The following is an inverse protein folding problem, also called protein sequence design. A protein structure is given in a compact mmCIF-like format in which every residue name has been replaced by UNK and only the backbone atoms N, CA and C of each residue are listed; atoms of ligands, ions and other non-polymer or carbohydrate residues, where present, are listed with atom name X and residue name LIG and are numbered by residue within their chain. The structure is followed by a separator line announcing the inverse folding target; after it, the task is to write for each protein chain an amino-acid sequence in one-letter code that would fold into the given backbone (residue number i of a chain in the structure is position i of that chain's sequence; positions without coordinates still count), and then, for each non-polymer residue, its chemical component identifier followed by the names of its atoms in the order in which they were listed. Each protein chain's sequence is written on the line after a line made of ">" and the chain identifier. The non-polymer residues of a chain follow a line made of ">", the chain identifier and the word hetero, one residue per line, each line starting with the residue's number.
data_IF_371557334454
#
_entry.id   IF_371557334454
#
_cell.length_a   1.000
_cell.length_b   1.000
_cell.length_c   1.000
_cell.angle_alpha   90.00
_cell.angle_beta   90.00
_cell.angle_gamma   90.00
#
_symmetry.space_group_name_H-M   'P 1'
#
loop_
_entity.id
_entity.type
_entity.pdbx_description
1 polymer ?
#
# COMPACT_ATOMS: atom_id res chain seq x y z
N UNK A 1 17.69 -26.56 2.07
CA UNK A 1 17.55 -25.13 2.90
C UNK A 1 16.47 -24.66 2.35
N UNK A 2 15.39 -24.08 2.61
CA UNK A 2 14.21 -23.66 2.07
C UNK A 2 14.73 -22.13 2.39
N UNK A 3 15.60 -21.06 1.12
CA UNK A 3 15.37 -19.74 1.43
C UNK A 3 14.13 -19.12 1.22
N UNK A 4 13.68 -18.49 2.68
CA UNK A 4 12.72 -17.19 2.83
C UNK A 4 12.50 -15.97 1.99
N UNK A 5 12.19 -16.40 0.67
CA UNK A 5 12.16 -14.97 -0.07
C UNK A 5 10.87 -13.87 0.67
N UNK A 6 11.40 -12.88 0.90
CA UNK A 6 10.81 -11.61 1.23
C UNK A 6 9.89 -10.72 0.21
N UNK A 7 8.84 -10.53 0.32
CA UNK A 7 8.08 -9.53 -0.48
C UNK A 7 7.85 -8.30 0.50
N UNK A 8 8.94 -6.81 0.70
CA UNK A 8 8.57 -6.07 1.12
C UNK A 8 7.71 -4.61 0.15
N UNK A 9 6.94 -4.30 0.95
CA UNK A 9 6.31 -3.67 0.47
C UNK A 9 5.80 -2.46 1.49
N UNK A 10 5.85 -1.50 0.40
CA UNK A 10 6.07 0.03 1.61
C UNK A 10 5.29 0.98 1.05
N UNK A 11 4.20 1.96 2.16
CA UNK A 11 3.64 2.91 1.86
C UNK A 11 4.15 3.76 0.84
N UNK A 12 3.60 5.26 0.95
CA UNK A 12 4.16 6.21 0.56
C UNK A 12 4.61 7.19 1.44
N UNK A 13 4.02 7.15 2.46
CA UNK A 13 3.87 8.35 3.77
C UNK A 13 3.70 9.96 3.49
N UNK A 14 4.51 10.74 3.76
CA UNK A 14 4.47 12.32 3.40
C UNK A 14 5.36 12.73 1.96
N UNK A 15 6.14 11.57 1.19
CA UNK A 15 6.61 11.37 -0.32
C UNK A 15 5.25 11.52 -1.22
N UNK A 16 4.59 10.87 -0.93
CA UNK A 16 3.21 10.62 -1.86
C UNK A 16 1.82 11.71 -1.66
N UNK A 17 1.95 11.21 -0.25
CA UNK A 17 0.14 11.70 0.28
C UNK A 17 0.17 13.22 0.28
N UNK A 18 0.82 13.87 0.34
CA UNK A 18 0.48 15.41 0.42
C UNK A 18 0.15 15.68 -0.90
N UNK A 19 1.51 15.76 -1.89
CA UNK A 19 0.89 16.18 -3.07
C UNK A 19 0.10 15.51 -4.03
N UNK A 20 -0.49 14.00 -3.49
CA UNK A 20 -1.07 13.30 -4.10
C UNK A 20 -2.67 13.71 -3.87
N UNK A 21 -2.81 14.25 -2.33
CA UNK A 21 -3.96 14.72 -2.43
C UNK A 21 -4.35 16.13 -2.58
N UNK A 22 -2.89 17.14 -2.91
CA UNK A 22 -3.30 18.38 -3.35
C UNK A 22 -3.67 18.37 -4.89
N UNK A 23 -3.65 17.75 -5.61
CA UNK A 23 -3.72 17.19 -6.67
C UNK A 23 -4.94 16.10 -7.38
N UNK A 24 -5.75 15.57 -5.86
CA UNK A 24 -6.41 14.60 -5.97
C UNK A 24 -6.08 13.49 -6.93
N UNK A 25 -5.49 12.88 -7.06
CA UNK A 25 -4.65 12.24 -7.94
C UNK A 25 -5.20 10.70 -7.45
N UNK A 26 -6.12 10.57 -6.34
CA UNK A 26 -6.70 9.38 -6.52
C UNK A 26 -8.46 9.10 -7.52
N UNK A 27 -8.62 10.87 -7.30
CA UNK A 27 -9.93 10.57 -8.04
C UNK A 27 -9.59 10.32 -10.05
N UNK A 28 -8.54 10.31 -10.19
CA UNK A 28 -7.95 10.59 -11.75
C UNK A 28 -7.92 11.68 -11.77
N UNK A 29 -7.97 11.89 -13.60
CA UNK A 29 -8.08 13.21 -14.18
C UNK A 29 -9.61 13.98 -14.11
N UNK A 30 -9.50 14.91 -13.74
CA UNK A 30 -10.34 15.84 -13.01
C UNK A 30 -10.66 16.94 -13.95
N UNK A 31 -12.29 16.50 -14.64
CA UNK A 31 -12.86 17.67 -15.93
C UNK A 31 -12.46 19.02 -15.43
N UNK A 32 -11.64 19.85 -16.10
CA UNK A 32 -10.84 21.39 -15.85
C UNK A 32 -10.10 21.59 -17.03
N UNK A 33 -10.21 22.99 -17.00
CA UNK A 33 -9.43 23.99 -18.43
C UNK A 33 -8.04 22.81 -18.76
N UNK A 34 -7.24 23.40 -19.70
CA UNK A 34 -6.24 22.05 -20.39
C UNK A 34 -4.72 22.40 -19.39
N UNK A 35 -4.75 23.90 -18.46
CA UNK A 35 -3.53 23.73 -17.94
C UNK A 35 -3.61 23.33 -16.60
N UNK A 36 -4.87 23.04 -16.09
CA UNK A 36 -5.25 22.59 -14.94
C UNK A 36 -5.08 20.97 -14.79
N UNK A 37 -5.14 20.62 -15.95
CA UNK A 37 -4.94 18.82 -16.37
C UNK A 37 -3.72 19.13 -16.71
N UNK A 38 -3.08 19.82 -17.56
CA UNK A 38 -1.52 19.20 -17.42
C UNK A 38 -0.82 19.63 -16.21
N UNK A 39 -1.00 19.93 -15.58
CA UNK A 39 -0.88 20.39 -13.56
C UNK A 39 -1.20 18.85 -12.94
N UNK A 40 -2.36 18.51 -13.17
CA UNK A 40 -2.11 17.35 -12.79
C UNK A 40 -1.49 16.29 -12.68
N UNK A 41 -1.11 16.11 -14.38
CA UNK A 41 -0.32 15.10 -14.88
C UNK A 41 0.96 15.44 -14.58
N UNK A 42 0.87 16.66 -14.54
CA UNK A 42 2.61 17.12 -13.70
C UNK A 42 2.80 16.51 -12.61
N UNK A 43 1.83 16.78 -11.85
CA UNK A 43 1.71 16.19 -10.47
C UNK A 43 1.81 14.33 -10.82
N UNK A 44 1.36 13.85 -11.59
CA UNK A 44 1.31 12.68 -11.50
C UNK A 44 2.95 12.13 -11.72
N UNK A 45 3.75 12.93 -12.49
CA UNK A 45 5.53 12.73 -12.39
C UNK A 45 5.85 12.54 -11.29
N UNK A 46 5.86 14.08 -10.89
CA UNK A 46 6.40 14.22 -9.52
C UNK A 46 6.23 13.23 -8.19
N UNK A 47 5.19 12.93 -8.45
CA UNK A 47 4.83 11.80 -6.97
C UNK A 47 5.24 10.46 -7.32
N UNK A 48 5.32 10.02 -8.65
CA UNK A 48 6.45 8.93 -8.97
C UNK A 48 7.83 9.03 -8.76
N UNK A 49 8.43 10.50 -8.81
CA UNK A 49 9.59 10.97 -8.44
C UNK A 49 10.25 10.85 -7.09
N UNK A 50 9.24 11.29 -6.27
CA UNK A 50 9.21 11.45 -4.58
C UNK A 50 8.68 9.90 -4.55
N UNK A 51 8.16 8.94 -4.75
CA UNK A 51 8.26 7.92 -4.42
C UNK A 51 9.27 6.74 -4.68
N UNK A 52 10.42 6.97 -6.10
CA UNK A 52 11.46 6.41 -6.44
C UNK A 52 12.36 7.07 -5.43
N UNK A 53 12.07 7.99 -4.37
CA UNK A 53 13.58 8.45 -3.52
C UNK A 53 12.94 7.80 -2.21
N UNK A 54 11.63 8.05 -2.31
CA UNK A 54 11.50 7.02 -0.72
C UNK A 54 12.21 5.73 -1.33
N UNK A 55 11.78 5.28 -2.09
CA UNK A 55 12.31 3.56 -2.54
C UNK A 55 13.81 3.41 -2.71
N UNK A 56 14.88 4.55 -2.96
CA UNK A 56 16.41 4.50 -3.09
C UNK A 56 16.88 4.87 -1.35
N UNK A 57 16.02 5.18 -0.46
CA UNK A 57 16.77 5.11 1.12
C UNK A 57 15.97 3.49 1.62
N UNK A 58 15.25 2.86 1.31
CA UNK A 58 14.59 1.64 1.29
C UNK A 58 15.92 0.82 0.94
N UNK A 59 15.95 0.90 -0.54
CA UNK A 59 16.98 -0.42 -0.96
C UNK A 59 18.10 0.31 -0.54
N UNK A 60 18.67 1.00 0.16
CA UNK A 60 20.16 1.59 0.55
C UNK A 60 20.28 1.03 2.17
N UNK A 61 19.17 1.10 2.50
CA UNK A 61 18.77 0.65 4.42
C UNK A 61 19.22 -1.15 3.98
N UNK A 62 18.68 -1.66 3.27
CA UNK A 62 18.39 -3.03 2.92
C UNK A 62 19.99 -3.21 2.31
N UNK A 63 20.11 -3.02 1.56
CA UNK A 63 21.69 -3.09 0.88
C UNK A 63 22.75 -3.07 2.21
N UNK A 64 23.06 -1.93 2.91
CA UNK A 64 23.62 -1.85 4.17
C UNK A 64 23.83 -2.86 5.45
N UNK A 65 22.28 -3.57 5.40
CA UNK A 65 22.14 -4.37 5.60
C UNK A 65 22.83 -5.96 5.27
N UNK A 66 23.25 -5.99 4.07
CA UNK A 66 23.80 -6.93 3.35
C UNK A 66 22.35 -7.63 2.43
N UNK A 67 21.54 -7.14 2.79
CA UNK A 67 20.27 -7.91 1.64
C UNK A 67 20.41 -7.90 0.57
N UNK A 68 20.51 -8.65 -0.38
CA UNK A 68 19.93 -8.69 -1.78
C UNK A 68 18.43 -9.07 -2.60
N UNK A 69 18.31 -7.45 -2.41
CA UNK A 69 17.32 -6.86 -2.67
C UNK A 69 16.79 -6.11 -4.22
N UNK A 70 15.68 -6.75 -5.14
CA UNK A 70 15.39 -6.13 -6.37
C UNK A 70 13.94 -5.02 -6.02
N UNK A 71 13.78 -3.96 -6.35
CA UNK A 71 12.92 -2.93 -6.13
C UNK A 71 12.53 -2.70 -7.81
N UNK A 72 10.89 -2.94 -8.02
CA UNK A 72 9.84 -2.90 -8.50
C UNK A 72 8.69 -1.66 -8.90
N UNK A 73 9.05 -0.64 -9.54
CA UNK A 73 8.04 0.46 -8.78
C UNK A 73 6.76 0.04 -9.87
N UNK A 74 5.34 0.12 -9.30
CA UNK A 74 4.46 -0.11 -9.85
C UNK A 74 3.74 0.69 -11.22
N UNK A 75 4.21 1.67 -11.22
CA UNK A 75 3.88 2.59 -12.44
C UNK A 75 5.03 1.64 -13.50
N UNK A 76 5.53 1.19 -13.34
CA UNK A 76 6.47 0.61 -14.50
C UNK A 76 5.62 -0.71 -15.29
N UNK A 77 5.12 -1.36 -14.72
CA UNK A 77 3.90 -3.15 -14.62
C UNK A 77 2.89 -2.96 -14.23
N UNK A 78 1.97 -2.19 -13.87
CA UNK A 78 0.87 -2.38 -12.92
C UNK A 78 0.39 -1.56 -13.91
N UNK A 79 -1.35 -1.45 -14.25
CA UNK A 79 -2.10 -0.55 -14.63
C UNK A 79 -4.09 -0.95 -13.74
N UNK A 80 -4.15 -0.01 -13.32
CA UNK A 80 -5.44 0.07 -12.88
C UNK A 80 -5.18 0.34 -11.18
N UNK A 81 -6.27 0.23 -10.50
CA UNK A 81 -6.32 0.34 -9.39
C UNK A 81 -7.39 -0.84 -8.43
N UNK A 82 -6.56 -0.82 -6.89
CA UNK A 82 -7.50 -1.93 -6.23
C UNK A 82 -6.78 -3.26 -6.27
N UNK A 83 -7.77 -4.25 -5.50
CA UNK A 83 -6.72 -5.58 -5.45
C UNK A 83 -7.03 -6.00 -6.89
N UNK A 84 -8.07 -5.58 -7.91
CA UNK A 84 -8.02 -6.16 -9.90
C UNK A 84 -7.17 -5.26 -10.64
N UNK A 85 -5.95 -4.88 -10.29
CA UNK A 85 -5.34 -4.10 -11.15
C UNK A 85 -4.90 -5.43 -12.23
N UNK A 86 -4.52 -4.86 -13.15
CA UNK A 86 -3.41 -5.57 -14.23
C UNK A 86 -1.97 -5.64 -14.05
N UNK A 87 -1.29 -6.43 -14.09
CA UNK A 87 -0.09 -6.67 -14.43
C UNK A 87 0.33 -7.95 -13.65
N UNK A 88 1.48 -8.60 -13.83
CA UNK A 88 2.32 -9.94 -13.38
C UNK A 88 2.94 -9.29 -12.52
N UNK A 89 2.95 -9.82 -11.18
CA UNK A 89 3.58 -9.49 -9.61
C UNK A 89 5.58 -10.06 -10.19
N UNK A 90 6.10 -9.06 -10.34
CA UNK A 90 7.43 -8.85 -10.49
C UNK A 90 7.91 -9.73 -9.10
N UNK A 91 9.18 -10.64 -9.09
CA UNK A 91 9.79 -10.80 -8.17
C UNK A 91 11.52 -10.95 -8.85
N UNK A 92 12.31 -10.56 -7.86
CA UNK A 92 13.50 -10.59 -7.69
C UNK A 92 13.85 -12.18 -7.93
N UNK A 93 15.10 -12.38 -8.04
CA UNK A 93 15.69 -13.49 -8.02
C UNK A 93 16.70 -13.69 -6.66
N UNK A 94 16.84 -12.32 -5.73
CA UNK A 94 17.61 -12.61 -4.45
C UNK A 94 16.42 -12.84 -3.56
N UNK A 95 17.25 -12.00 -1.89
CA UNK A 95 16.61 -12.62 -1.14
C UNK A 95 15.22 -11.85 -0.68
N UNK A 96 15.47 -10.73 -1.35
CA UNK A 96 13.57 -9.82 -0.98
C UNK A 96 13.45 -9.07 -2.75
N UNK A 97 12.41 -9.05 -2.29
CA UNK A 97 11.40 -7.67 -3.49
C UNK A 97 10.87 -7.06 -3.23
N UNK A 98 11.50 -5.43 -3.35
CA UNK A 98 10.63 -4.83 -2.69
C UNK A 98 9.40 -3.78 -4.11
N UNK A 99 8.51 -3.45 -3.64
CA UNK A 99 7.59 -3.20 -4.05
C UNK A 99 6.84 -1.76 -3.18
N UNK A 100 6.07 -0.79 -3.82
CA UNK A 100 5.64 0.18 -3.05
C UNK A 100 4.11 0.94 -3.54
N UNK A 101 3.58 1.98 -2.67
CA UNK A 101 2.27 1.78 -3.30
C UNK A 101 2.72 3.04 -3.95
N UNK A 102 1.79 3.24 -5.40
CA UNK A 102 2.28 4.68 -6.58
C UNK A 102 1.11 4.64 -7.09
N UNK A 103 1.35 5.98 -7.83
CA UNK A 103 0.80 6.74 -9.04
C UNK A 103 0.81 5.46 -10.35
N UNK A 104 -0.18 4.90 -11.14
CA UNK A 104 0.09 4.13 -11.56
C UNK A 104 -0.85 4.38 -13.02
N UNK A 105 -1.15 4.12 -14.38
CA UNK A 105 -2.03 4.48 -15.36
C UNK A 105 -3.21 3.66 -15.39
N UNK A 106 -4.47 4.36 -15.57
CA UNK A 106 -5.64 3.48 -15.32
C UNK A 106 -5.89 3.69 -17.39
N UNK A 107 -6.36 2.55 -17.64
CA UNK A 107 -6.54 2.23 -19.02
C UNK A 107 -8.37 3.03 -19.79
N UNK A 108 -8.33 3.81 -19.19
CA UNK A 108 -9.52 4.82 -19.09
C UNK A 108 -9.54 6.28 -18.95
N UNK A 109 -10.91 7.16 -19.11
CA UNK A 109 -11.06 8.53 -19.00
C UNK A 109 -10.62 9.00 -17.77
N UNK A 110 -9.75 8.28 -16.49
CA UNK A 110 -9.49 8.74 -15.27
C UNK A 110 -7.70 9.15 -15.35
N UNK A 111 -7.22 8.19 -16.79
CA UNK A 111 -5.81 8.15 -16.98
C UNK A 111 -5.01 7.63 -15.84
N UNK A 112 -5.06 7.91 -14.64
CA UNK A 112 -4.44 7.45 -13.79
C UNK A 112 -4.83 7.00 -12.10
N UNK A 113 -4.68 6.71 -11.24
CA UNK A 113 -5.24 6.23 -9.94
C UNK A 113 -4.06 5.93 -8.71
N UNK A 114 -3.77 5.92 -7.24
CA UNK A 114 -3.38 5.54 -6.65
C UNK A 114 -3.60 3.91 -6.67
N UNK A 115 -2.80 3.24 -6.77
CA UNK A 115 -2.43 2.04 -6.36
C UNK A 115 -1.44 1.75 -5.01
N UNK A 116 -2.82 1.67 -3.75
CA UNK A 116 -2.19 1.03 -2.72
C UNK A 116 -1.19 0.30 -2.27
N UNK A 117 -0.17 0.29 -1.41
CA UNK A 117 0.36 -0.85 -0.97
C UNK A 117 -0.23 -2.27 -0.70
N UNK A 118 -1.51 -1.99 0.07
CA UNK A 118 -2.84 -2.82 0.89
C UNK A 118 -2.98 -3.43 -0.56
N UNK A 119 -3.33 -2.54 -1.75
CA UNK A 119 -4.17 -3.85 -3.09
C UNK A 119 -2.79 -4.51 -3.09
N UNK A 120 -1.64 -4.23 -3.08
CA UNK A 120 -0.70 -4.44 -3.52
C UNK A 120 -0.17 -5.97 -2.51
N UNK A 121 -0.34 -5.55 -1.16
CA UNK A 121 -0.67 -6.74 -0.39
C UNK A 121 -1.26 -7.95 -0.29
N UNK A 122 -2.27 -7.34 -0.79
CA UNK A 122 -4.18 -8.95 -1.18
C UNK A 122 -3.06 -9.76 -2.17
N UNK A 123 -2.71 -8.82 -3.68
CA UNK A 123 -2.23 -9.53 -4.15
C UNK A 123 -1.11 -10.78 -4.12
N UNK A 124 -0.06 -10.10 -3.28
CA UNK A 124 1.21 -10.91 -3.29
C UNK A 124 0.73 -12.18 -2.12
N UNK A 125 0.21 -11.77 -1.80
CA UNK A 125 -0.44 -12.50 -0.16
C UNK A 125 -1.30 -13.82 -0.91
N UNK A 126 -2.27 -13.47 -1.83
CA UNK A 126 -3.13 -14.25 -2.55
C UNK A 126 -2.60 -15.09 -3.97
N UNK A 127 -1.80 -14.23 -5.07
CA UNK A 127 -1.41 -15.07 -5.68
C UNK A 127 -0.22 -15.49 -6.23
N UNK A 128 0.38 -15.81 -4.96
CA UNK A 128 1.53 -16.27 -4.69
C UNK A 128 1.81 -17.96 -4.16
N UNK A 129 2.50 -18.34 -4.20
CA UNK A 129 2.63 -19.82 -3.73
C UNK A 129 3.38 -19.48 -2.28
N UNK A 130 2.88 -20.76 -1.24
CA UNK A 130 3.80 -20.79 -0.26
C UNK A 130 3.96 -19.37 0.68
N UNK A 131 2.79 -18.37 0.53
CA UNK A 131 3.35 -18.03 1.61
C UNK A 131 2.70 -18.33 2.87
N UNK A 132 2.86 -18.17 4.06
CA UNK A 132 2.52 -18.45 5.00
C UNK A 132 2.23 -17.56 6.37
N UNK A 133 2.81 -16.52 5.98
CA UNK A 133 2.03 -15.30 6.64
C UNK A 133 2.08 -13.80 6.26
N UNK A 134 1.51 -13.07 5.71
CA UNK A 134 1.61 -11.51 5.70
C UNK A 134 1.71 -10.95 7.02
N UNK A 135 2.18 -9.88 6.73
CA UNK A 135 2.12 -8.47 8.32
C UNK A 135 2.19 -7.54 7.41
N UNK A 136 1.53 -6.68 8.38
CA UNK A 136 1.56 -5.08 8.48
C UNK A 136 2.56 -4.64 9.29
N UNK A 137 3.56 -3.95 8.85
CA UNK A 137 4.30 -2.95 10.08
C UNK A 137 3.38 -1.58 10.12
N UNK A 138 2.99 -0.81 11.32
CA UNK A 138 2.70 -0.04 11.15
C UNK A 138 3.40 1.15 12.09
N UNK A 139 2.50 2.39 12.91
CA UNK A 139 3.27 2.73 13.72
C UNK A 139 2.31 3.06 15.38
N UNK A 140 1.11 1.80 15.16
CA UNK A 140 0.69 1.95 16.35
C UNK A 140 0.36 -0.24 16.24
N UNK A 141 0.23 -0.19 17.56
CA UNK A 141 0.29 -1.97 18.35
C UNK A 141 -0.81 -2.45 17.43
N UNK A 142 -1.41 -2.21 16.89
CA UNK A 142 -2.74 -3.12 16.07
C UNK A 142 -3.69 -2.08 15.83
N UNK A 143 -5.00 -2.98 15.50
CA UNK A 143 -6.18 -2.71 15.17
C UNK A 143 -6.98 -2.78 16.73
N UNK A 144 -7.07 -1.30 16.84
CA UNK A 144 -8.15 -0.80 17.87
C UNK A 144 -9.36 -0.70 17.88
N UNK A 145 -9.86 -1.11 18.55
CA UNK A 145 -11.77 -0.96 18.89
C UNK A 145 -12.45 0.74 18.80
N UNK A 146 -11.05 1.73 19.04
CA UNK A 146 -11.33 3.17 19.69
C UNK A 146 -10.49 3.94 19.03
N UNK A 147 -10.51 4.95 18.35
CA UNK A 147 -9.58 5.87 17.59
C UNK A 147 -8.03 6.04 18.82
N UNK A 148 -6.93 5.80 18.01
CA UNK A 148 -5.47 5.70 18.95
C UNK A 148 -5.73 6.91 20.17
N UNK A 149 -6.11 8.17 20.11
CA UNK A 149 -6.02 9.23 21.23
C UNK A 149 -6.81 8.85 22.35
N UNK A 150 -8.03 7.70 22.03
CA UNK A 150 -8.83 7.48 22.98
C UNK A 150 -8.61 6.30 23.54
N UNK A 151 -7.67 5.07 22.98
CA UNK A 151 -7.95 3.53 23.43
C UNK A 151 -7.05 3.81 24.52
N UNK A 152 -7.08 2.39 25.21
CA UNK A 152 -6.47 2.13 26.47
C UNK A 152 -5.54 0.67 25.60
N UNK A 153 -4.74 -0.23 26.48
CA UNK A 153 -4.46 -1.68 26.21
C UNK A 153 -5.34 -2.26 25.74
N UNK A 154 -6.34 -1.92 26.60
CA UNK A 154 -7.97 -3.26 26.75
C UNK A 154 -8.37 -2.79 25.02
N UNK A 155 -8.23 -1.50 24.67
CA UNK A 155 -8.79 -1.57 22.91
C UNK A 155 -8.21 -2.22 22.42
N UNK A 156 -6.99 -2.79 22.32
CA UNK A 156 -6.42 -3.98 21.27
C UNK A 156 -7.07 -4.91 20.86
N UNK A 157 -7.51 -5.18 19.60
CA UNK A 157 -7.92 -6.44 19.03
C UNK A 157 -7.21 -7.41 18.59
N UNK A 158 -6.59 -7.88 19.63
CA UNK A 158 -5.62 -9.59 19.88
C UNK A 158 -6.01 -10.11 18.42
N UNK A 159 -7.52 -10.50 17.75
CA UNK A 159 -7.96 -10.93 16.88
C UNK A 159 -9.13 -10.11 16.30
N UNK A 160 -9.39 -10.23 15.12
CA UNK A 160 -10.41 -9.41 14.33
C UNK A 160 -10.79 -10.09 12.90
N UNK A 161 -12.32 -10.31 13.38
CA UNK A 161 -13.03 -11.04 11.94
C UNK A 161 -13.57 -9.42 11.36
N UNK A 162 -13.80 -9.49 10.06
CA UNK A 162 -14.71 -8.96 9.26
C UNK A 162 -16.16 -9.00 9.36
N UNK A 163 -15.94 -9.87 10.75
CA UNK A 163 -17.71 -10.34 10.95
C UNK A 163 -17.78 -9.68 12.07
N UNK A 164 -16.78 -9.12 12.47
CA UNK A 164 -16.76 -8.37 13.88
C UNK A 164 -17.84 -7.04 14.08
N UNK A 165 -18.57 -7.10 14.47
CA UNK A 165 -19.59 -5.80 14.40
C UNK A 165 -18.78 -4.45 15.13
N UNK A 166 -17.77 -4.93 16.03
CA UNK A 166 -16.95 -3.98 16.77
C UNK A 166 -15.89 -3.38 16.40
N UNK A 167 -15.99 -3.20 14.96
CA UNK A 167 -15.03 -2.47 14.30
C UNK A 167 -15.83 -1.40 13.17
N UNK A 168 -16.67 -0.55 14.24
CA UNK A 168 -17.54 0.12 13.68
C UNK A 168 -16.94 1.97 13.53
N UNK A 169 -16.57 1.95 14.50
CA UNK A 169 -15.09 3.29 14.82
C UNK A 169 -13.67 2.76 14.42
N UNK A 170 -13.32 2.18 13.18
CA UNK A 170 -11.89 2.30 12.73
C UNK A 170 -12.08 4.04 12.43
N UNK A 171 -11.68 4.60 12.82
CA UNK A 171 -11.21 6.09 12.61
C UNK A 171 -10.04 6.16 11.61
N UNK A 172 -10.18 6.78 10.70
CA UNK A 172 -9.57 7.54 9.41
C UNK A 172 -8.65 8.69 10.16
N UNK A 173 -7.88 9.24 10.03
CA UNK A 173 -6.93 10.28 9.84
C UNK A 173 -7.15 10.94 8.37
N UNK A 174 -8.59 11.10 7.71
CA UNK A 174 -8.52 11.67 7.06
C UNK A 174 -7.70 13.25 6.28
N UNK A 175 -6.89 13.87 6.82
CA UNK A 175 -5.96 15.23 6.88
C UNK A 175 -4.61 14.66 6.32
N UNK A 176 -4.74 13.07 6.63
CA UNK A 176 -3.06 12.50 5.82
C UNK A 176 -3.49 11.49 4.86
N UNK A 177 -4.08 10.66 4.87
CA UNK A 177 -3.81 9.25 4.33
C UNK A 177 -5.46 9.26 3.27
N UNK A 178 -4.96 9.22 2.23
CA UNK A 178 -5.92 8.84 0.46
C UNK A 178 -6.32 7.36 -0.06
N UNK A 179 -5.93 6.18 0.84
CA UNK A 179 -5.92 5.10 0.66
C UNK A 179 -6.98 4.34 1.36
N UNK A 180 -7.21 5.65 2.93
CA UNK A 180 -8.45 4.21 3.56
C UNK A 180 -7.58 4.00 4.63
N UNK A 181 -6.81 4.28 5.15
CA UNK A 181 -5.79 4.24 6.31
C UNK A 181 -6.08 2.48 6.93
N UNK A 182 -6.41 2.55 8.27
CA UNK A 182 -6.11 0.88 9.09
C UNK A 182 -7.13 0.69 8.58
N UNK A 183 -8.24 1.01 8.37
CA UNK A 183 -9.74 0.89 7.93
C UNK A 183 -9.58 -0.29 6.64
N UNK A 184 -9.42 0.29 5.71
CA UNK A 184 -8.40 -0.28 4.49
C UNK A 184 -7.64 -1.60 4.80
N UNK A 185 -6.64 -1.42 5.67
CA UNK A 185 -5.62 -2.63 6.11
C UNK A 185 -6.49 -3.21 6.36
N UNK A 186 -7.13 -3.32 7.45
CA UNK A 186 -7.95 -4.63 8.22
C UNK A 186 -8.60 -5.14 6.93
N UNK A 187 -9.45 -3.99 6.10
CA UNK A 187 -10.22 -5.07 5.14
C UNK A 187 -9.37 -5.94 4.08
N UNK A 188 -8.04 -5.60 4.00
CA UNK A 188 -6.85 -6.02 3.22
C UNK A 188 -6.75 -7.23 3.74
N UNK A 189 -6.26 -7.22 4.69
CA UNK A 189 -6.11 -8.30 6.13
C UNK A 189 -7.07 -9.43 5.81
N UNK A 190 -8.27 -9.09 5.90
CA UNK A 190 -9.92 -9.83 5.77
C UNK A 190 -9.62 -10.57 4.76
N UNK A 191 -9.30 -10.16 3.70
CA UNK A 191 -9.56 -10.60 2.36
C UNK A 191 -8.18 -11.94 2.20
N UNK A 192 -6.81 -11.88 2.78
CA UNK A 192 -6.15 -12.20 2.65
C UNK A 192 -6.05 -13.30 3.89
N UNK A 193 -6.58 -13.25 5.15
CA UNK A 193 -7.00 -14.25 5.67
C UNK A 193 -7.83 -15.32 5.07
N UNK A 194 -9.04 -14.69 4.23
CA UNK A 194 -9.78 -15.40 3.79
C UNK A 194 -9.21 -16.37 3.03
N UNK A 195 -7.96 -16.11 1.92
CA UNK A 195 -7.51 -17.26 1.59
C UNK A 195 -6.52 -17.91 2.07
N UNK A 196 -6.65 -18.37 3.60
CA UNK A 196 -6.01 -19.48 4.24
C UNK A 196 -4.55 -18.60 4.65
N UNK A 197 -4.24 -17.29 4.24
CA UNK A 197 -2.59 -17.09 4.87
C UNK A 197 -3.14 -16.09 6.00
N UNK A 198 -1.85 -16.48 7.13
CA UNK A 198 -1.79 -15.81 8.20
C UNK A 198 -1.47 -14.63 7.95
N UNK A 199 -2.47 -13.88 8.75
CA UNK A 199 -2.39 -12.28 8.93
C UNK A 199 -2.25 -11.70 10.09
N UNK A 200 -0.89 -10.81 10.33
CA UNK A 200 -0.84 -9.97 11.35
C UNK A 200 -0.87 -8.56 11.34
N UNK A 201 -0.88 -7.52 11.96
CA UNK A 201 -0.76 -6.27 11.81
C UNK A 201 -0.29 -5.71 13.72
N UNK A 202 0.77 -5.33 13.22
CA UNK A 202 2.29 -5.24 14.33
C UNK A 202 3.04 -3.82 13.63
#
# INVERSE_FOLDING_TARGET
>A
QYHTHVVLIHGAGSFGHIKARKYRLNLGLIPADPEQQNAQRNAVREVRKDMLTLNAHIMQALANSNVDAQSYAPHSWAKGTGPNFKGELPYSKGECTVTHGDVVDVPDEREFGILSGDDLFVRYATESQGVTAAVFATDVDGVLKVPPERATADDLLETWSSRDNEAAELSHDEKIDVTGGIGYKAASGALVAAAGVRVLIV
#
